data_IF_805169593369
#
_entry.id   IF_805169593369
#
_cell.length_a   1.000
_cell.length_b   1.000
_cell.length_c   1.000
_cell.angle_alpha   90.00
_cell.angle_beta   90.00
_cell.angle_gamma   90.00
#
_symmetry.space_group_name_H-M   'P 1'
#
loop_
_entity.id
_entity.type
_entity.pdbx_description
1 polymer ?
#
# COMPACT_ATOMS: atom_id res chain seq x y z
N UNK A 1 8.51 8.05 40.38
CA UNK A 1 7.96 9.41 39.44
C UNK A 1 7.36 8.99 38.21
N UNK A 2 5.93 9.17 38.14
CA UNK A 2 4.90 8.77 37.35
C UNK A 2 4.43 10.09 36.42
N UNK A 3 5.22 11.10 36.33
CA UNK A 3 4.52 12.55 36.24
C UNK A 3 5.25 12.91 34.96
N UNK A 4 5.52 11.69 33.68
CA UNK A 4 6.04 12.26 32.63
C UNK A 4 4.67 12.32 31.49
N UNK A 5 3.69 11.71 31.93
CA UNK A 5 3.10 11.55 30.44
C UNK A 5 1.52 11.58 31.10
N UNK A 6 1.20 12.46 31.89
CA UNK A 6 -0.80 12.45 31.62
C UNK A 6 -1.50 12.89 31.11
N UNK A 7 -0.88 12.23 29.56
CA UNK A 7 -2.51 11.61 28.51
C UNK A 7 -3.74 11.11 29.24
N UNK A 8 -4.48 12.03 29.06
CA UNK A 8 -5.67 11.60 29.59
C UNK A 8 -6.16 10.19 29.16
N UNK A 9 -6.79 9.46 29.79
CA UNK A 9 -7.27 8.04 29.22
C UNK A 9 -8.21 7.91 28.36
N UNK A 10 -9.12 9.26 28.26
CA UNK A 10 -9.69 9.71 27.18
C UNK A 10 -8.73 9.77 25.56
N UNK A 11 -7.89 10.54 26.07
CA UNK A 11 -6.95 10.84 25.00
C UNK A 11 -6.44 9.61 24.34
N UNK A 12 -5.44 8.85 24.94
CA UNK A 12 -5.63 7.64 25.09
C UNK A 12 -6.04 6.23 24.12
N UNK A 13 -7.64 6.55 24.65
CA UNK A 13 -8.60 5.74 23.89
C UNK A 13 -8.72 6.25 22.38
N UNK A 14 -9.02 7.89 22.01
CA UNK A 14 -9.35 8.68 21.21
C UNK A 14 -8.03 8.08 19.88
N UNK A 15 -6.71 8.06 20.58
CA UNK A 15 -5.70 7.65 19.53
C UNK A 15 -5.80 6.40 18.98
N UNK A 16 -6.18 5.46 19.90
CA UNK A 16 -5.97 3.82 19.94
C UNK A 16 -7.05 3.71 18.98
N UNK A 17 -8.39 4.14 18.83
CA UNK A 17 -9.60 4.92 17.96
C UNK A 17 -8.88 5.25 16.25
N UNK A 18 -8.53 6.16 16.37
CA UNK A 18 -7.66 6.57 15.11
C UNK A 18 -6.87 5.84 14.91
N UNK A 19 -6.18 5.21 15.46
CA UNK A 19 -4.93 4.25 14.72
C UNK A 19 -5.44 3.17 14.47
N UNK A 20 -6.90 2.47 15.13
CA UNK A 20 -7.50 1.14 14.20
C UNK A 20 -8.24 1.23 13.27
N UNK A 21 -8.75 3.09 13.09
CA UNK A 21 -9.66 3.29 12.29
C UNK A 21 -8.93 3.56 10.69
N UNK A 22 -6.96 4.01 10.95
CA UNK A 22 -6.60 4.27 9.81
C UNK A 22 -6.09 3.19 9.45
N UNK A 23 -5.82 1.53 10.34
CA UNK A 23 -5.22 0.76 9.39
C UNK A 23 -6.40 0.29 8.98
N UNK A 24 -7.47 0.26 9.19
CA UNK A 24 -8.51 -0.90 8.40
C UNK A 24 -9.14 0.05 7.47
N UNK A 25 -8.98 1.33 7.18
CA UNK A 25 -9.24 2.08 5.81
C UNK A 25 -8.09 1.85 4.98
N UNK A 26 -6.92 1.65 5.04
CA UNK A 26 -5.80 1.01 4.56
C UNK A 26 -5.99 0.13 4.33
N UNK A 27 -6.35 -0.88 4.70
CA UNK A 27 -7.04 -2.14 4.52
C UNK A 27 -7.70 -2.52 3.50
N UNK A 28 -8.62 -1.83 3.62
CA UNK A 28 -9.72 -1.77 2.35
C UNK A 28 -9.75 -1.02 1.09
N UNK A 29 -8.90 -0.21 0.99
CA UNK A 29 -8.29 0.62 0.07
C UNK A 29 -7.38 -0.88 -0.58
N UNK A 30 -6.47 -1.31 -0.12
CA UNK A 30 -5.15 -2.27 -0.36
C UNK A 30 -6.78 -3.28 -1.06
N UNK A 31 -7.33 -3.72 -0.38
CA UNK A 31 -8.22 -5.02 -0.66
C UNK A 31 -9.27 -4.39 -2.15
N UNK A 32 -9.58 -3.23 -2.06
CA UNK A 32 -10.36 -2.84 -3.21
C UNK A 32 -9.54 -2.34 -4.63
N UNK A 33 -8.63 -1.92 -4.09
CA UNK A 33 -7.29 -1.69 -5.28
C UNK A 33 -6.65 -2.74 -5.50
N UNK A 34 -6.93 -3.76 -5.37
CA UNK A 34 -6.71 -5.48 -5.51
C UNK A 34 -7.40 -6.15 -6.54
N UNK A 35 -9.09 -5.92 -5.92
CA UNK A 35 -9.87 -6.43 -6.71
C UNK A 35 -10.24 -5.81 -8.28
N UNK A 36 -9.91 -4.31 -8.31
CA UNK A 36 -9.91 -3.69 -9.45
C UNK A 36 -8.82 -4.20 -10.46
N UNK A 37 -7.86 -3.78 -9.99
CA UNK A 37 -6.42 -5.05 -10.76
C UNK A 37 -7.17 -6.21 -11.41
N UNK A 38 -7.44 -7.04 -10.33
CA UNK A 38 -8.04 -8.33 -11.14
C UNK A 38 -9.13 -8.33 -11.79
N UNK A 39 -10.17 -7.67 -11.69
CA UNK A 39 -11.13 -6.71 -12.75
C UNK A 39 -11.08 -7.00 -14.00
N UNK A 40 -9.85 -5.74 -14.03
CA UNK A 40 -9.28 -5.50 -15.18
C UNK A 40 -8.41 -6.08 -15.68
N UNK A 41 -7.72 -7.19 -15.10
CA UNK A 41 -6.86 -8.10 -15.55
C UNK A 41 -7.90 -9.64 -16.25
N UNK A 42 -9.03 -9.47 -16.15
CA UNK A 42 -10.27 -10.65 -16.39
C UNK A 42 -10.67 -9.93 -17.62
N UNK A 43 -10.83 -8.66 -17.57
CA UNK A 43 -11.53 -7.98 -19.22
C UNK A 43 -10.85 -8.06 -19.73
N UNK A 44 -9.15 -7.22 -19.88
CA UNK A 44 -8.14 -7.12 -20.96
C UNK A 44 -7.37 -8.30 -21.22
N UNK A 45 -7.08 -8.89 -19.87
CA UNK A 45 -5.63 -9.91 -20.07
C UNK A 45 -4.55 -9.58 -19.66
N UNK A 46 -4.32 -8.17 -20.00
CA UNK A 46 -3.18 -7.03 -19.19
C UNK A 46 -2.34 -7.53 -18.02
N UNK A 47 -1.01 -8.21 -18.49
CA UNK A 47 -0.30 -7.67 -17.15
C UNK A 47 1.13 -7.49 -17.59
N UNK A 48 1.88 -7.36 -16.31
CA UNK A 48 3.14 -7.22 -16.73
C UNK A 48 3.69 -8.36 -16.44
N UNK A 49 4.73 -9.01 -16.65
CA UNK A 49 5.49 -10.33 -16.26
C UNK A 49 6.82 -9.79 -15.12
N UNK A 50 6.79 -11.03 -14.18
CA UNK A 50 7.58 -10.77 -12.63
C UNK A 50 8.66 -10.48 -13.55
N UNK A 51 9.42 -10.59 -14.28
CA UNK A 51 10.84 -10.30 -15.12
C UNK A 51 10.83 -8.63 -15.09
N UNK A 52 9.99 -8.25 -15.96
CA UNK A 52 9.86 -6.72 -15.88
C UNK A 52 9.89 -6.19 -14.75
N UNK A 53 8.71 -6.00 -13.72
CA UNK A 53 8.77 -5.89 -12.76
C UNK A 53 10.17 -5.76 -11.58
N UNK A 54 10.63 -7.22 -11.83
CA UNK A 54 12.07 -7.71 -10.92
C UNK A 54 13.03 -6.92 -11.78
N UNK A 55 13.50 -6.51 -13.01
CA UNK A 55 13.98 -5.39 -13.75
C UNK A 55 13.64 -4.15 -13.37
N UNK A 56 12.87 -3.72 -13.43
CA UNK A 56 11.96 -2.34 -12.89
C UNK A 56 12.78 -2.35 -11.18
N UNK A 57 11.96 -2.90 -10.43
CA UNK A 57 12.65 -2.80 -8.33
C UNK A 57 13.91 -2.98 -8.64
N UNK A 58 14.39 -3.51 -9.66
CA UNK A 58 16.39 -3.59 -9.14
C UNK A 58 17.35 -2.11 -9.63
N UNK A 59 16.32 -1.96 -10.78
CA UNK A 59 16.81 -0.37 -11.00
C UNK A 59 16.63 1.05 -9.89
N UNK A 60 16.12 0.83 -8.81
CA UNK A 60 15.36 1.70 -8.35
C UNK A 60 16.92 2.36 -7.32
N UNK A 61 17.10 3.68 -6.94
CA UNK A 61 17.84 4.10 -7.14
C UNK A 61 19.27 3.69 -7.28
N UNK A 62 19.40 3.18 -8.70
CA UNK A 62 20.21 3.30 -9.64
C UNK A 62 20.27 4.52 -10.71
N UNK A 63 21.50 4.92 -11.26
CA UNK A 63 21.95 6.22 -12.41
C UNK A 63 20.39 5.97 -13.63
N UNK A 64 20.44 4.15 -13.75
CA UNK A 64 19.04 4.50 -15.02
C UNK A 64 18.30 3.80 -14.35
N UNK A 65 17.15 4.47 -13.55
CA UNK A 65 16.09 3.79 -12.46
C UNK A 65 15.20 3.81 -14.39
N UNK A 66 14.68 2.72 -14.30
CA UNK A 66 13.93 2.18 -15.39
C UNK A 66 12.13 2.57 -14.92
N UNK A 67 11.17 3.12 -16.24
CA UNK A 67 10.03 3.31 -15.68
C UNK A 67 9.56 1.95 -15.28
N UNK A 68 8.10 2.03 -14.79
CA UNK A 68 7.28 1.16 -14.10
C UNK A 68 6.82 0.25 -15.48
N UNK A 69 6.89 -0.95 -16.22
CA UNK A 69 6.09 -1.53 -16.46
C UNK A 69 5.05 -1.25 -17.34
N UNK A 70 4.38 -1.33 -18.25
CA UNK A 70 2.97 -1.42 -18.81
C UNK A 70 2.84 -2.68 -18.81
N UNK A 71 1.25 -2.44 -18.78
CA UNK A 71 0.37 -3.85 -18.65
C UNK A 71 0.23 -4.78 -19.88
N UNK A 72 0.88 -5.27 -20.70
CA UNK A 72 0.62 -6.25 -21.81
C UNK A 72 -0.07 -7.56 -22.22
N UNK A 73 -0.65 -8.21 -23.18
CA UNK A 73 -1.17 -9.15 -23.30
C UNK A 73 -0.36 -10.20 -22.84
#
# INVERSE_FOLDING_TARGET
MAEARRRTAHWIMREAIEQYVEREEKREALNRDTLKAWDEFQVTGLHATAEEVDKWLTSWGTENELPSPECHK
#
